data_IF_229337272494
#
_entry.id   IF_229337272494
#
_cell.length_a   1.000
_cell.length_b   1.000
_cell.length_c   1.000
_cell.angle_alpha   90.00
_cell.angle_beta   90.00
_cell.angle_gamma   90.00
#
_symmetry.space_group_name_H-M   'P 1'
#
loop_
_entity.id
_entity.type
_entity.pdbx_description
1 polymer ?
#
# COMPACT_ATOMS: atom_id res chain seq x y z
N UNK A 1 -60.57 10.55 44.96
CA UNK A 1 -60.31 12.03 44.52
C UNK A 1 -60.65 12.37 43.32
N UNK A 2 -61.21 13.40 43.26
CA UNK A 2 -62.19 14.23 42.24
C UNK A 2 -61.24 15.10 41.25
N UNK A 3 -61.23 14.95 40.22
CA UNK A 3 -59.82 15.42 39.01
C UNK A 3 -60.86 16.67 38.95
N UNK A 4 -60.02 18.14 38.90
CA UNK A 4 -60.94 19.45 38.90
C UNK A 4 -60.69 19.31 37.22
N UNK A 5 -62.21 19.53 37.12
CA UNK A 5 -62.74 20.05 35.40
C UNK A 5 -61.52 20.73 34.57
N UNK A 6 -61.14 21.93 35.52
CA UNK A 6 -60.74 23.00 35.10
C UNK A 6 -58.78 23.11 35.03
N UNK A 7 -58.30 21.75 35.50
CA UNK A 7 -57.05 21.23 35.02
C UNK A 7 -56.65 20.69 33.72
N UNK A 8 -57.51 19.84 33.38
CA UNK A 8 -57.87 18.91 32.35
C UNK A 8 -58.45 19.42 30.83
N UNK A 9 -58.74 21.01 31.13
CA UNK A 9 -59.34 22.01 29.97
C UNK A 9 -58.35 22.64 29.86
N UNK A 10 -57.38 23.33 30.96
CA UNK A 10 -56.17 23.55 30.24
C UNK A 10 -55.11 23.10 30.10
N UNK A 11 -54.84 21.50 30.42
CA UNK A 11 -54.06 20.72 29.77
C UNK A 11 -54.44 20.75 28.37
N UNK A 12 -55.25 20.27 27.56
CA UNK A 12 -55.75 20.31 26.37
C UNK A 12 -55.74 21.39 25.25
N UNK A 13 -55.94 22.92 26.49
CA UNK A 13 -55.17 24.26 25.67
C UNK A 13 -54.11 24.59 25.60
N UNK A 14 -53.52 23.82 26.45
CA UNK A 14 -51.72 24.17 26.28
C UNK A 14 -51.54 23.46 24.94
N UNK A 15 -51.90 21.68 24.79
CA UNK A 15 -51.43 20.99 24.09
C UNK A 15 -51.91 21.25 22.92
N UNK A 16 -53.15 21.84 22.40
CA UNK A 16 -53.43 22.50 21.42
C UNK A 16 -52.57 23.78 20.90
N UNK A 17 -52.01 24.40 21.72
CA UNK A 17 -51.59 25.64 21.59
C UNK A 17 -49.91 25.39 21.41
N UNK A 18 -49.67 23.95 22.00
CA UNK A 18 -48.49 23.52 21.35
C UNK A 18 -47.99 23.38 19.83
N UNK A 19 -49.07 22.65 19.79
CA UNK A 19 -49.23 22.02 18.31
C UNK A 19 -49.95 22.93 17.16
N UNK A 20 -50.28 24.04 17.69
CA UNK A 20 -50.53 25.07 16.40
C UNK A 20 -49.28 26.03 15.90
N UNK A 21 -48.42 25.92 17.47
CA UNK A 21 -47.20 26.62 17.21
C UNK A 21 -46.18 25.73 16.46
N UNK A 22 -46.40 24.67 16.95
CA UNK A 22 -45.31 23.67 16.19
C UNK A 22 -45.77 23.73 14.63
N UNK A 23 -47.12 23.72 14.35
CA UNK A 23 -47.47 23.65 12.64
C UNK A 23 -46.94 25.30 11.98
N UNK A 24 -47.55 25.85 12.90
CA UNK A 24 -46.89 27.69 12.07
C UNK A 24 -45.32 27.58 12.50
N UNK A 25 -44.50 27.17 12.94
CA UNK A 25 -43.13 27.14 12.77
C UNK A 25 -42.87 26.04 11.31
N UNK A 26 -43.52 24.78 11.36
CA UNK A 26 -43.25 24.09 10.43
C UNK A 26 -43.57 25.00 9.04
N UNK A 27 -45.08 25.39 8.84
CA UNK A 27 -45.38 26.15 7.64
C UNK A 27 -44.72 27.76 7.04
N UNK A 28 -43.85 28.61 8.03
CA UNK A 28 -42.88 29.36 8.35
C UNK A 28 -42.06 28.27 7.64
N UNK A 29 -41.08 27.42 8.23
CA UNK A 29 -39.83 27.10 7.28
C UNK A 29 -39.96 26.74 6.35
N UNK A 30 -41.70 26.06 5.68
CA UNK A 30 -41.48 25.82 4.50
C UNK A 30 -42.28 27.35 3.28
N UNK A 31 -42.61 28.29 3.58
CA UNK A 31 -42.61 29.35 2.84
C UNK A 31 -41.71 30.26 3.36
N UNK A 32 -40.57 29.79 3.93
CA UNK A 32 -39.31 30.45 3.63
C UNK A 32 -38.43 30.26 2.69
N UNK A 33 -38.49 28.43 2.34
CA UNK A 33 -37.88 28.06 1.45
C UNK A 33 -38.65 27.86 0.39
N UNK A 34 -39.92 28.42 0.07
CA UNK A 34 -40.42 29.12 -1.13
C UNK A 34 -39.99 30.30 -1.50
N UNK A 35 -40.40 31.06 -0.34
CA UNK A 35 -40.24 32.70 -0.65
C UNK A 35 -38.26 32.70 -1.60
N UNK A 36 -37.73 32.26 -0.87
CA UNK A 36 -35.76 31.98 -1.62
C UNK A 36 -36.01 31.23 -2.93
N UNK A 37 -36.73 30.22 -3.07
CA UNK A 37 -36.88 29.89 -4.65
C UNK A 37 -37.79 30.79 -5.52
N UNK A 38 -38.53 31.64 -4.73
CA UNK A 38 -38.88 32.80 -5.85
C UNK A 38 -40.96 32.25 -6.48
N UNK A 39 -41.22 31.57 -5.43
CA UNK A 39 -42.30 31.07 -5.55
C UNK A 39 -42.63 29.70 -6.75
N UNK A 40 -41.81 29.36 -7.06
CA UNK A 40 -42.17 27.87 -8.13
C UNK A 40 -42.22 26.28 -7.13
N UNK A 41 -42.99 26.17 -6.16
CA UNK A 41 -43.67 25.44 -5.81
C UNK A 41 -43.77 23.79 -6.63
N UNK A 42 -44.08 24.05 -7.84
CA UNK A 42 -44.21 23.15 -8.81
C UNK A 42 -42.93 22.26 -9.08
N UNK A 43 -41.63 23.20 -9.38
CA UNK A 43 -40.71 23.08 -9.73
C UNK A 43 -39.34 22.29 -8.46
N UNK A 44 -40.00 22.44 -7.30
CA UNK A 44 -39.39 22.16 -6.07
C UNK A 44 -39.57 20.68 -5.98
N UNK A 45 -40.37 20.39 -6.42
CA UNK A 45 -40.71 18.45 -6.23
C UNK A 45 -40.30 18.04 -7.89
N UNK A 46 -40.22 18.35 -8.73
CA UNK A 46 -39.14 17.97 -10.21
C UNK A 46 -37.75 18.41 -9.74
N UNK A 47 -37.55 19.36 -8.93
CA UNK A 47 -35.99 19.43 -8.35
C UNK A 47 -35.90 18.56 -7.40
N UNK A 48 -36.64 18.48 -6.33
CA UNK A 48 -36.02 17.04 -5.59
C UNK A 48 -36.04 15.89 -5.95
N UNK A 49 -37.17 15.63 -7.19
CA UNK A 49 -37.03 13.98 -7.75
C UNK A 49 -35.59 13.99 -8.80
N UNK A 50 -35.73 15.07 -9.49
CA UNK A 50 -34.23 15.35 -10.05
C UNK A 50 -32.82 15.08 -9.51
N UNK A 51 -32.95 15.86 -7.82
CA UNK A 51 -31.83 15.74 -7.50
C UNK A 51 -31.80 14.33 -6.40
N UNK A 52 -32.68 13.50 -6.52
CA UNK A 52 -32.73 12.46 -5.99
C UNK A 52 -32.43 11.16 -6.94
N UNK A 53 -32.80 11.62 -8.41
CA UNK A 53 -32.03 11.05 -9.47
C UNK A 53 -30.54 11.00 -9.08
N UNK A 54 -30.22 12.57 -9.73
CA UNK A 54 -28.50 13.22 -9.35
C UNK A 54 -28.10 12.11 -8.29
N UNK A 55 -28.82 12.02 -7.18
CA UNK A 55 -28.42 11.03 -5.60
C UNK A 55 -28.59 9.53 -6.34
N UNK A 56 -29.04 9.27 -7.17
CA UNK A 56 -28.45 7.89 -7.85
C UNK A 56 -27.05 7.53 -8.32
N UNK A 57 -26.19 8.59 -7.47
CA UNK A 57 -24.48 7.92 -7.31
C UNK A 57 -24.68 7.01 -6.75
N UNK A 58 -25.58 6.36 -6.28
CA UNK A 58 -25.57 4.57 -6.71
C UNK A 58 -25.35 4.14 -7.37
N UNK A 59 -25.33 4.23 -8.42
CA UNK A 59 -24.77 3.27 -10.17
C UNK A 59 -23.36 3.77 -10.33
N UNK A 60 -23.20 5.01 -10.22
CA UNK A 60 -22.04 5.34 -10.63
C UNK A 60 -20.88 4.64 -9.85
N UNK A 61 -21.32 4.90 -7.98
CA UNK A 61 -20.34 4.60 -6.94
C UNK A 61 -20.08 2.90 -6.80
N UNK A 62 -21.28 2.35 -7.27
CA UNK A 62 -21.11 0.78 -7.32
C UNK A 62 -20.24 0.67 -8.60
N UNK A 63 -20.40 1.01 -9.50
CA UNK A 63 -19.27 0.75 -10.72
C UNK A 63 -17.49 1.40 -10.70
N UNK A 64 -17.74 2.67 -9.97
CA UNK A 64 -16.58 2.75 -9.44
C UNK A 64 -15.91 1.85 -8.55
N UNK A 65 -16.47 1.46 -7.13
CA UNK A 65 -16.25 0.09 -6.78
C UNK A 65 -15.74 -0.66 -7.30
N UNK A 66 -16.44 -1.16 -8.41
CA UNK A 66 -16.16 -2.41 -8.77
C UNK A 66 -15.31 -2.23 -9.79
N UNK A 67 -14.79 -1.36 -10.29
CA UNK A 67 -13.32 -0.64 -11.18
C UNK A 67 -12.15 -0.76 -10.28
N UNK A 68 -12.37 -0.14 -9.16
CA UNK A 68 -11.26 0.11 -7.88
C UNK A 68 -11.37 -1.46 -7.22
N UNK A 69 -12.14 -2.07 -7.48
CA UNK A 69 -11.83 -3.77 -6.84
C UNK A 69 -11.09 -4.67 -7.83
N UNK A 70 -11.28 -4.23 -9.27
CA UNK A 70 -11.03 -5.10 -10.55
C UNK A 70 -9.10 -4.29 -10.85
N UNK A 71 -8.85 -3.11 -10.16
CA UNK A 71 -7.64 -2.40 -10.44
C UNK A 71 -6.70 -3.10 -9.21
N UNK A 72 -7.28 -3.08 -7.88
CA UNK A 72 -6.75 -4.06 -6.82
C UNK A 72 -6.05 -5.55 -7.29
N UNK A 73 -7.39 -5.83 -7.61
CA UNK A 73 -6.92 -7.40 -8.11
C UNK A 73 -6.19 -7.45 -8.97
N UNK A 74 -6.06 -6.80 -10.20
CA UNK A 74 -5.03 -6.75 -11.53
C UNK A 74 -3.68 -6.36 -10.58
N UNK A 75 -3.36 -5.39 -9.70
CA UNK A 75 -2.62 -5.00 -9.03
C UNK A 75 -1.51 -6.21 -8.23
N UNK A 76 -2.76 -6.65 -7.11
CA UNK A 76 -2.51 -8.23 -6.75
C UNK A 76 -2.07 -8.94 -7.54
N UNK A 77 -2.70 -9.52 -8.74
CA UNK A 77 -1.99 -10.49 -9.29
C UNK A 77 -0.44 -9.71 -10.19
N UNK A 78 -0.26 -8.44 -10.59
CA UNK A 78 1.14 -8.46 -11.19
C UNK A 78 2.17 -8.70 -10.01
N UNK A 79 1.64 -7.97 -8.78
CA UNK A 79 2.88 -8.16 -7.94
C UNK A 79 3.14 -9.73 -7.28
N UNK A 80 2.34 -10.52 -7.32
CA UNK A 80 2.43 -12.01 -7.58
C UNK A 80 3.20 -12.54 -8.62
N UNK A 81 2.75 -12.58 -10.22
CA UNK A 81 3.94 -12.63 -11.02
C UNK A 81 5.33 -11.88 -10.73
N UNK A 82 5.40 -10.87 -10.53
CA UNK A 82 6.56 -10.30 -10.46
C UNK A 82 7.33 -10.96 -9.23
N UNK A 83 6.70 -11.27 -7.77
CA UNK A 83 7.50 -12.15 -7.00
C UNK A 83 8.50 -13.52 -7.47
N UNK A 84 6.77 -14.34 -8.40
CA UNK A 84 7.10 -15.66 -8.85
C UNK A 84 8.63 -15.56 -10.13
N UNK A 85 8.38 -14.34 -10.55
CA UNK A 85 9.68 -14.25 -11.82
C UNK A 85 11.08 -13.98 -11.10
N UNK A 86 10.71 -12.89 -10.27
CA UNK A 86 11.83 -12.89 -9.01
C UNK A 86 12.45 -13.87 -8.60
N UNK A 87 11.56 -14.91 -8.06
CA UNK A 87 12.17 -15.73 -7.43
C UNK A 87 12.45 -16.40 -8.21
N UNK A 88 12.00 -16.92 -9.36
CA UNK A 88 12.72 -17.72 -10.33
C UNK A 88 14.00 -17.60 -11.03
N UNK A 89 14.33 -15.90 -11.39
CA UNK A 89 15.76 -15.56 -11.47
C UNK A 89 16.59 -15.62 -10.59
N UNK A 90 15.67 -15.25 -9.07
CA UNK A 90 17.28 -15.81 -8.18
C UNK A 90 17.56 -16.79 -8.19
N UNK A 91 16.68 -18.26 -8.37
CA UNK A 91 16.87 -19.07 -7.74
C UNK A 91 17.81 -20.07 -9.34
N UNK A 92 17.54 -19.52 -10.44
CA UNK A 92 18.62 -19.32 -11.61
C UNK A 92 19.67 -19.18 -11.32
N UNK A 93 19.49 -18.02 -10.95
CA UNK A 93 21.33 -17.36 -10.58
C UNK A 93 22.25 -17.48 -9.32
N UNK A 94 21.33 -18.26 -8.48
CA UNK A 94 21.86 -19.37 -7.31
C UNK A 94 22.54 -20.39 -7.96
N UNK A 95 22.13 -21.23 -8.61
CA UNK A 95 22.11 -22.44 -9.29
C UNK A 95 23.45 -22.75 -10.38
N UNK A 96 22.95 -21.51 -10.88
CA UNK A 96 24.19 -21.12 -12.28
C UNK A 96 25.59 -20.38 -11.47
N UNK A 97 25.55 -19.73 -10.80
CA UNK A 97 26.84 -18.83 -10.29
C UNK A 97 26.91 -19.21 -8.60
N UNK A 98 26.23 -20.16 -8.46
CA UNK A 98 26.79 -20.46 -6.86
C UNK A 98 26.23 -19.05 -6.20
N UNK A 99 25.82 -17.80 -6.33
CA UNK A 99 25.55 -16.91 -5.83
C UNK A 99 24.24 -16.53 -5.41
N UNK A 100 23.46 -16.90 -3.65
CA UNK A 100 22.36 -15.85 -3.36
C UNK A 100 22.39 -14.29 -3.51
N UNK A 101 21.68 -14.18 -4.05
CA UNK A 101 21.83 -12.29 -4.04
C UNK A 101 20.29 -12.25 -3.35
N UNK A 102 20.70 -11.16 -2.18
CA UNK A 102 19.48 -10.37 -1.44
C UNK A 102 19.14 -8.95 -1.67
N UNK A 103 18.58 -8.19 -1.40
CA UNK A 103 18.07 -6.88 -1.81
C UNK A 103 17.92 -6.31 0.28
N UNK A 104 18.92 -5.99 0.82
CA UNK A 104 18.85 -5.64 2.18
C UNK A 104 18.35 -4.15 2.63
N UNK A 105 18.56 -3.10 1.56
CA UNK A 105 17.71 -1.64 1.80
C UNK A 105 18.07 -1.11 0.40
N UNK A 106 17.74 0.04 0.16
CA UNK A 106 17.99 0.95 -0.58
C UNK A 106 19.41 1.37 -1.53
N UNK A 107 19.52 0.02 -2.43
CA UNK A 107 21.29 0.11 -3.09
C UNK A 107 21.83 -0.77 -2.34
N UNK A 108 21.68 -1.93 -1.24
CA UNK A 108 22.25 -2.57 -0.52
C UNK A 108 22.28 -3.94 -0.71
N UNK A 109 23.05 -4.57 -1.49
CA UNK A 109 23.05 -5.88 -1.75
C UNK A 109 23.68 -7.06 -1.02
N UNK A 110 23.65 -8.27 -0.39
CA UNK A 110 23.71 -9.35 0.28
C UNK A 110 23.93 -10.62 -0.95
N UNK A 111 25.35 -11.00 -0.84
CA UNK A 111 25.61 -11.89 -1.69
C UNK A 111 26.42 -13.03 -0.80
N UNK A 112 25.76 -13.87 -0.69
CA UNK A 112 26.12 -15.02 0.12
C UNK A 112 26.42 -16.75 -1.07
N UNK A 113 27.57 -16.88 -0.91
CA UNK A 113 28.25 -18.30 -1.77
C UNK A 113 27.42 -19.39 -1.44
N UNK A 114 27.32 -19.97 -2.18
CA UNK A 114 26.74 -21.87 -2.15
C UNK A 114 27.68 -22.30 -1.13
N UNK A 115 28.78 -22.02 -1.15
CA UNK A 115 30.02 -22.75 -0.52
C UNK A 115 30.66 -22.26 0.67
N UNK A 116 29.40 -21.49 1.36
CA UNK A 116 30.07 -20.72 2.48
C UNK A 116 29.95 -21.79 3.45
N UNK A 117 31.16 -21.26 4.69
CA UNK A 117 31.03 -22.29 5.76
C UNK A 117 29.88 -21.69 6.83
N UNK A 118 29.85 -20.59 6.72
CA UNK A 118 28.97 -20.06 8.18
C UNK A 118 27.84 -19.41 6.84
N UNK A 119 26.70 -19.03 7.70
CA UNK A 119 25.45 -18.25 7.16
C UNK A 119 25.67 -16.71 6.89
N UNK A 120 26.69 -16.03 8.02
CA UNK A 120 27.42 -15.12 8.31
C UNK A 120 28.81 -14.43 6.84
N UNK A 121 29.26 -15.30 6.04
CA UNK A 121 30.14 -15.35 5.20
C UNK A 121 29.56 -15.39 4.18
N UNK A 122 28.96 -13.80 3.83
CA UNK A 122 28.45 -12.80 3.23
C UNK A 122 29.12 -11.24 2.90
N UNK A 123 29.11 -11.59 1.48
CA UNK A 123 29.55 -10.16 0.50
C UNK A 123 28.22 -9.18 0.91
N UNK A 124 29.41 -7.74 1.19
CA UNK A 124 27.71 -6.72 1.43
C UNK A 124 28.05 -5.47 -0.32
N UNK A 125 27.70 -5.51 -0.74
CA UNK A 125 27.78 -4.50 -2.10
C UNK A 125 26.82 -3.43 -1.69
N UNK A 126 27.58 -2.20 -2.14
CA UNK A 126 26.55 -0.73 -2.20
C UNK A 126 26.47 -0.47 -3.61
N UNK A 127 25.27 0.20 -3.62
CA UNK A 127 25.49 0.77 -5.24
C UNK A 127 25.31 2.31 -4.78
N UNK A 128 26.22 2.77 -5.75
CA UNK A 128 26.47 4.17 -5.30
C UNK A 128 25.75 5.35 -6.45
N UNK A 129 26.51 6.31 -6.38
CA UNK A 129 25.25 7.16 -6.76
C UNK A 129 25.14 7.15 -8.45
N UNK A 130 26.93 6.97 -8.90
CA UNK A 130 26.85 6.77 -10.59
C UNK A 130 26.55 5.52 -10.86
N UNK A 131 26.26 4.33 -9.79
CA UNK A 131 25.46 3.19 -10.29
C UNK A 131 26.33 2.06 -10.27
N UNK A 132 27.51 2.66 -10.20
CA UNK A 132 29.06 1.84 -9.39
C UNK A 132 28.78 0.59 -7.90
N UNK A 133 29.06 -0.31 -8.31
CA UNK A 133 29.21 -1.58 -7.15
C UNK A 133 30.43 -1.36 -6.06
N UNK A 134 30.16 -1.02 -4.99
CA UNK A 134 31.26 -0.90 -4.39
C UNK A 134 31.09 -2.07 -2.95
N UNK A 135 32.46 -2.86 -2.67
CA UNK A 135 32.78 -3.53 -1.71
C UNK A 135 32.66 -3.31 -0.22
N UNK A 136 31.39 -3.50 0.47
CA UNK A 136 31.73 -2.88 1.92
C UNK A 136 32.40 -4.23 2.46
N UNK A 137 33.55 -3.44 3.79
CA UNK A 137 34.02 -4.33 4.91
C UNK A 137 33.18 -5.28 5.49
N UNK A 138 33.21 -6.60 5.68
CA UNK A 138 32.55 -7.80 6.43
C UNK A 138 33.56 -8.09 7.02
N UNK A 139 33.40 -9.07 8.07
CA UNK A 139 34.38 -10.64 8.54
C UNK A 139 34.43 -10.78 7.25
N UNK A 140 33.92 -11.67 7.08
CA UNK A 140 34.05 -12.03 5.27
C UNK A 140 35.07 -11.73 4.68
N UNK A 141 35.06 -10.44 4.05
CA UNK A 141 35.44 -9.95 3.29
C UNK A 141 37.31 -9.58 3.36
N UNK A 142 37.47 -9.74 5.12
CA UNK A 142 38.57 -9.54 5.60
C UNK A 142 39.60 -10.54 5.38
N UNK A 143 38.39 -11.50 5.02
CA UNK A 143 39.60 -12.94 4.56
C UNK A 143 40.24 -13.29 3.28
N UNK A 144 39.07 -12.89 2.63
CA UNK A 144 39.76 -12.24 1.21
C UNK A 144 40.08 -11.15 0.77
N UNK A 145 41.12 -9.97 1.64
CA UNK A 145 41.61 -8.78 1.39
C UNK A 145 42.73 -9.37 0.25
N UNK A 146 43.54 -10.28 0.29
CA UNK A 146 44.40 -10.54 -1.35
C UNK A 146 43.73 -10.36 -2.50
N UNK A 147 42.79 -10.92 -2.79
CA UNK A 147 41.96 -11.34 -3.64
C UNK A 147 40.78 -9.87 -4.35
N UNK A 148 40.60 -8.95 -3.02
CA UNK A 148 40.03 -7.78 -3.10
C UNK A 148 41.32 -6.98 -4.06
N UNK A 149 42.37 -6.77 -3.27
CA UNK A 149 43.70 -6.03 -3.98
C UNK A 149 44.15 -6.33 -5.54
N UNK A 150 44.03 -7.53 -5.64
CA UNK A 150 44.34 -8.26 -6.71
C UNK A 150 43.06 -8.11 -8.31
N UNK A 151 41.71 -8.37 -7.51
CA UNK A 151 40.79 -8.44 -8.60
C UNK A 151 39.69 -6.49 -8.30
N UNK A 152 39.75 -6.17 -7.86
CA UNK A 152 39.03 -5.42 -7.05
C UNK A 152 39.91 -4.25 -7.41
N UNK A 153 41.22 -3.51 -6.65
CA UNK A 153 41.91 -2.59 -7.10
C UNK A 153 42.08 -2.69 -8.21
N UNK A 154 43.03 -3.87 -8.69
CA UNK A 154 43.95 -3.82 -9.94
C UNK A 154 43.32 -3.80 -10.87
N UNK A 155 42.57 -4.83 -10.77
CA UNK A 155 41.94 -5.29 -12.30
C UNK A 155 40.86 -4.48 -12.04
N UNK A 156 39.82 -3.86 -11.57
CA UNK A 156 38.64 -3.55 -11.24
C UNK A 156 37.63 -4.62 -11.61
N UNK A 157 37.39 -5.34 -11.82
CA UNK A 157 36.78 -6.78 -12.31
C UNK A 157 35.99 -7.66 -11.10
N UNK A 158 34.56 -6.84 -10.62
CA UNK A 158 33.85 -8.05 -9.43
C UNK A 158 33.38 -9.17 -10.51
N UNK A 159 33.52 -9.80 -11.07
CA UNK A 159 33.52 -10.53 -11.51
C UNK A 159 34.56 -11.88 -11.93
N UNK A 160 35.73 -11.44 -11.83
CA UNK A 160 37.01 -12.15 -11.29
C UNK A 160 36.51 -12.23 -9.85
N UNK A 161 36.67 -11.41 -9.05
CA UNK A 161 37.12 -11.76 -8.04
C UNK A 161 35.87 -12.23 -7.16
N UNK A 162 34.48 -12.32 -7.57
CA UNK A 162 33.38 -13.89 -7.64
C UNK A 162 33.76 -15.23 -7.46
N UNK A 163 34.40 -15.54 -9.25
CA UNK A 163 34.76 -16.29 -9.26
C UNK A 163 35.44 -16.88 -8.80
N UNK A 164 36.91 -16.38 -8.59
CA UNK A 164 38.00 -17.04 -7.88
C UNK A 164 37.69 -17.05 -6.14
N UNK A 165 37.07 -16.26 -5.32
CA UNK A 165 36.23 -16.82 -4.12
C UNK A 165 35.30 -18.08 -4.22
N UNK A 166 33.95 -18.20 -4.99
CA UNK A 166 33.91 -18.85 -5.50
C UNK A 166 34.74 -20.71 -5.98
N UNK A 167 36.13 -20.48 -6.60
CA UNK A 167 36.53 -21.51 -7.15
C UNK A 167 37.47 -21.92 -5.21
N UNK A 168 37.94 -21.00 -4.78
CA UNK A 168 38.69 -21.09 -3.53
C UNK A 168 37.83 -22.03 -2.37
N UNK A 169 36.56 -21.31 -2.34
CA UNK A 169 35.83 -22.16 -1.37
C UNK A 169 35.12 -23.38 -1.79
N UNK A 170 34.90 -23.36 -2.98
CA UNK A 170 34.74 -24.83 -3.88
C UNK A 170 35.73 -25.73 -3.34
N UNK A 171 37.31 -25.63 -3.62
CA UNK A 171 38.14 -26.16 -2.74
C UNK A 171 38.28 -26.36 -1.36
N UNK A 172 38.07 -25.52 -0.89
CA UNK A 172 37.52 -25.93 0.36
C UNK A 172 36.87 -26.59 1.02
N UNK A 173 35.74 -26.69 0.53
CA UNK A 173 34.51 -27.60 0.42
C UNK A 173 34.64 -28.88 -0.02
N UNK A 174 35.53 -29.15 -1.10
CA UNK A 174 36.23 -30.26 -1.69
C UNK A 174 37.03 -31.39 -1.12
N UNK A 175 37.91 -30.31 -0.42
CA UNK A 175 38.87 -30.83 0.33
C UNK A 175 38.60 -31.28 1.82
N UNK A 176 38.01 -30.57 2.11
CA UNK A 176 37.09 -31.19 3.36
C UNK A 176 36.38 -32.38 3.19
N UNK A 177 36.12 -32.81 2.19
CA UNK A 177 35.28 -34.15 2.09
C UNK A 177 36.49 -35.90 2.16
#
# INVERSE_FOLDING_TARGET
MTINPSFVDQQKRKEKISNMQDEIDRLQARVKVLEQSGGQAADVTLQVEQKLQDGCNCKEVVELRSQLESSELRNKRLLQTFKKTSQEVREATYRLMGYRLDITGANNYKLCNAYSESSDDCLLFQRGPSGELQLLETSFSKTTSKLIELYLEKQDSIPAYLSSITLDLFSRHTGNM
#
